data_IF_944855921628
#
_entry.id   IF_944855921628
#
_cell.length_a   1.000
_cell.length_b   1.000
_cell.length_c   1.000
_cell.angle_alpha   90.00
_cell.angle_beta   90.00
_cell.angle_gamma   90.00
#
_symmetry.space_group_name_H-M   'P 1'
#
loop_
_entity.id
_entity.type
_entity.pdbx_description
1 polymer ?
#
# COMPACT_ATOMS: atom_id res chain seq x y z
N UNK A 1 -7.39 -19.29 2.76
CA UNK A 1 -8.13 -18.55 2.99
C UNK A 1 -7.59 -16.85 3.03
N UNK A 2 -8.55 -15.71 1.91
CA UNK A 2 -8.09 -14.86 1.95
C UNK A 2 -7.65 -13.92 3.06
N UNK A 3 -6.77 -13.05 3.09
CA UNK A 3 -6.72 -11.77 4.16
C UNK A 3 -6.38 -10.56 3.55
N UNK A 4 -6.63 -9.38 4.23
CA UNK A 4 -5.59 -7.97 3.88
C UNK A 4 -5.19 -8.10 4.30
N UNK A 5 -4.09 -6.65 4.14
CA UNK A 5 -3.05 -5.99 4.26
C UNK A 5 -3.55 -4.69 4.83
N UNK A 6 -3.96 -4.10 5.94
CA UNK A 6 -4.28 -2.66 6.45
C UNK A 6 -2.97 -1.94 6.76
N UNK A 7 -2.63 -0.78 5.88
CA UNK A 7 -1.29 -0.08 5.64
C UNK A 7 -1.57 1.05 6.30
N UNK A 8 -1.12 1.82 7.17
CA UNK A 8 -1.51 2.83 7.82
C UNK A 8 0.23 3.88 7.88
N UNK A 9 0.49 4.73 6.66
CA UNK A 9 0.91 5.70 6.81
C UNK A 9 1.16 6.82 7.20
N UNK A 10 2.17 7.78 7.82
CA UNK A 10 2.13 8.75 8.29
C UNK A 10 2.68 10.00 7.29
N UNK A 11 2.13 10.37 6.42
CA UNK A 11 2.98 11.30 5.65
C UNK A 11 3.53 12.59 6.36
N UNK A 12 4.30 13.33 5.46
CA UNK A 12 5.15 14.25 6.15
C UNK A 12 4.32 15.47 5.85
N UNK A 13 4.17 16.62 6.60
CA UNK A 13 3.80 17.67 6.34
C UNK A 13 3.63 17.95 5.17
N UNK A 14 2.66 19.12 4.88
CA UNK A 14 2.49 19.45 3.38
C UNK A 14 2.72 18.77 2.22
N UNK A 15 2.97 16.62 2.24
CA UNK A 15 3.26 16.40 1.72
C UNK A 15 1.91 14.97 0.62
N UNK A 16 1.33 15.64 1.63
CA UNK A 16 -0.15 14.47 1.27
C UNK A 16 -0.39 14.76 0.01
N UNK A 17 -0.86 15.50 -0.86
CA UNK A 17 -1.21 15.51 -2.50
C UNK A 17 0.16 15.06 -3.56
N UNK A 18 0.95 15.31 -3.27
CA UNK A 18 2.54 14.39 -3.54
C UNK A 18 2.87 13.33 -3.60
N UNK A 19 2.35 12.69 -2.38
CA UNK A 19 2.52 11.52 -1.92
C UNK A 19 0.93 10.56 -2.35
N UNK A 20 -0.31 11.26 -2.24
CA UNK A 20 -1.61 10.67 -2.94
C UNK A 20 -1.20 10.60 -4.90
N UNK A 21 -0.96 11.55 -5.09
CA UNK A 21 -0.49 11.67 -7.10
C UNK A 21 0.76 10.74 -7.31
N UNK A 22 1.81 10.32 -6.39
CA UNK A 22 2.63 9.22 -6.87
C UNK A 22 1.99 7.63 -6.48
N UNK A 23 1.31 7.77 -5.51
CA UNK A 23 0.63 6.17 -5.73
C UNK A 23 -0.30 6.17 -6.74
N UNK A 24 -1.18 6.92 -6.94
CA UNK A 24 -1.98 7.21 -7.95
C UNK A 24 -1.30 6.79 -9.58
N UNK A 25 -0.11 7.62 -9.83
CA UNK A 25 0.27 7.10 -10.81
C UNK A 25 1.97 6.28 -11.22
N UNK A 26 2.10 6.15 -10.05
CA UNK A 26 3.25 4.82 -10.03
C UNK A 26 2.68 3.50 -9.18
N UNK A 27 2.90 3.86 -7.68
CA UNK A 27 2.77 2.85 -7.24
C UNK A 27 2.22 1.73 -7.18
N UNK A 28 0.63 2.29 -7.65
CA UNK A 28 -0.69 1.52 -7.59
C UNK A 28 -0.56 0.89 -8.86
N UNK A 29 -0.31 1.28 -10.11
CA UNK A 29 -0.38 0.74 -11.20
C UNK A 29 0.51 0.11 -11.40
N UNK A 30 1.86 0.17 -10.68
CA UNK A 30 3.10 -0.61 -10.95
C UNK A 30 2.88 -1.94 -10.46
N UNK A 31 2.01 -1.93 -9.15
CA UNK A 31 2.17 -3.27 -8.35
C UNK A 31 0.57 -3.88 -8.86
N UNK A 32 -0.28 -3.19 -9.54
CA UNK A 32 -1.62 -4.01 -10.15
C UNK A 32 -1.10 -4.76 -11.13
N UNK A 33 0.19 -3.83 -12.03
CA UNK A 33 0.97 -4.89 -13.33
C UNK A 33 1.48 -6.35 -12.92
N UNK A 34 1.69 -6.09 -11.37
CA UNK A 34 2.50 -7.42 -10.67
C UNK A 34 1.45 -8.55 -10.56
N UNK A 35 0.50 -8.06 -10.49
CA UNK A 35 -0.97 -8.90 -9.84
C UNK A 35 -1.29 -8.55 -8.61
N UNK A 36 -1.13 -7.36 -7.88
CA UNK A 36 -0.99 -7.27 -6.82
C UNK A 36 -2.92 -6.77 -6.92
N UNK A 37 -3.47 -6.90 -5.60
CA UNK A 37 -4.79 -6.30 -6.03
C UNK A 37 -5.16 -5.42 -4.80
N UNK A 38 -5.39 -4.34 -5.06
CA UNK A 38 -5.44 -3.10 -4.21
C UNK A 38 -7.08 -2.45 -3.88
N UNK A 39 -7.92 -2.86 -2.88
CA UNK A 39 -9.28 -2.90 -2.79
C UNK A 39 -9.85 -1.55 -1.76
N UNK A 40 -8.39 -0.70 -1.44
CA UNK A 40 -8.76 0.66 -1.33
C UNK A 40 -7.73 1.40 -0.92
N UNK A 41 -7.90 2.75 -1.18
CA UNK A 41 -6.86 4.16 -1.16
C UNK A 41 -7.13 5.06 -0.70
N UNK A 42 -7.13 5.56 0.20
CA UNK A 42 -7.54 6.28 1.56
C UNK A 42 -7.00 7.74 2.11
N UNK A 43 -7.31 8.69 2.08
CA UNK A 43 -6.28 10.24 2.87
C UNK A 43 -7.19 10.23 4.02
N UNK A 44 -6.66 10.75 5.08
CA UNK A 44 -7.49 11.43 6.21
C UNK A 44 -8.20 12.73 5.39
N UNK A 45 -9.07 12.93 6.03
CA UNK A 45 -10.45 14.06 5.05
C UNK A 45 -10.41 15.25 6.01
N UNK A 46 -9.86 14.88 7.29
CA UNK A 46 -9.51 16.64 8.26
C UNK A 46 -8.01 16.16 8.73
N UNK A 47 -7.41 14.97 8.87
CA UNK A 47 -6.12 14.87 8.91
C UNK A 47 -5.26 14.99 8.00
N UNK A 48 -4.10 15.87 7.56
CA UNK A 48 -3.47 15.70 6.45
C UNK A 48 -1.90 14.79 6.54
N UNK A 49 -2.23 14.28 7.35
CA UNK A 49 -0.87 13.27 7.65
C UNK A 49 -1.12 11.66 7.78
N UNK A 50 -2.56 11.12 7.66
CA UNK A 50 -2.83 9.88 7.42
C UNK A 50 -3.31 9.24 5.92
N UNK A 51 -2.60 8.45 5.64
CA UNK A 51 -3.10 7.62 4.52
C UNK A 51 -3.13 5.80 4.39
N UNK A 52 -4.39 5.74 4.15
CA UNK A 52 -4.62 4.56 4.13
C UNK A 52 -4.67 3.45 3.25
N UNK A 53 -4.13 2.24 2.99
CA UNK A 53 -4.38 1.49 1.83
C UNK A 53 -4.65 0.14 1.67
N UNK A 54 -5.43 -0.54 1.28
CA UNK A 54 -5.46 -2.26 1.46
C UNK A 54 -5.59 -3.06 0.48
N UNK A 55 -4.63 -4.18 0.66
CA UNK A 55 -4.19 -5.17 -0.37
C UNK A 55 -5.18 -6.53 0.05
N UNK A 56 -5.50 -7.16 -0.77
CA UNK A 56 -6.03 -8.41 -0.45
C UNK A 56 -4.97 -9.76 -1.07
N UNK A 57 -4.75 -10.95 -0.38
CA UNK A 57 -4.56 -11.50 -0.86
C UNK A 57 -4.75 -12.99 -0.54
N UNK A 58 -4.82 -13.90 -1.45
CA UNK A 58 -5.36 -15.35 -1.86
C UNK A 58 -4.98 -16.10 -0.30
N UNK A 59 -3.76 -16.19 -0.13
CA UNK A 59 -3.72 -16.97 1.05
C UNK A 59 -1.52 -16.52 1.05
N UNK A 60 -0.92 -16.56 2.23
CA UNK A 60 0.42 -16.50 2.63
C UNK A 60 1.75 -16.47 1.33
N UNK A 61 1.26 -17.86 0.37
CA UNK A 61 1.93 -18.01 -0.89
C UNK A 61 2.09 -17.33 -1.92
N UNK A 62 0.80 -16.73 -2.16
CA UNK A 62 0.87 -15.89 -3.33
C UNK A 62 1.21 -14.27 -2.46
N UNK A 63 0.74 -13.92 -1.31
CA UNK A 63 1.79 -12.89 -0.85
C UNK A 63 3.00 -12.77 -1.01
N UNK A 64 3.60 -14.00 -0.65
CA UNK A 64 5.26 -14.08 -0.76
C UNK A 64 5.65 -14.13 -2.44
N UNK A 65 4.60 -14.48 -3.23
CA UNK A 65 5.43 -14.29 -4.52
C UNK A 65 5.37 -12.74 -4.77
N UNK A 66 4.01 -12.09 -4.68
CA UNK A 66 3.39 -10.84 -5.11
C UNK A 66 4.75 -10.15 -4.52
N UNK A 67 4.80 -10.33 -3.42
CA UNK A 67 6.16 -9.42 -2.68
C UNK A 67 7.48 -9.24 -3.70
N UNK A 68 7.83 -10.40 -3.64
CA UNK A 68 8.68 -10.63 -4.88
C UNK A 68 8.52 -10.14 -5.67
N UNK A 69 7.84 -10.19 -6.87
CA UNK A 69 7.55 -9.45 -7.85
C UNK A 69 7.70 -8.14 -7.91
N UNK A 70 7.04 -7.70 -6.61
CA UNK A 70 6.99 -6.21 -6.64
C UNK A 70 8.55 -5.49 -6.00
N UNK A 71 8.88 -6.41 -4.97
CA UNK A 71 9.89 -5.21 -3.84
C UNK A 71 10.75 -5.72 -4.48
N UNK A 72 11.66 -6.78 -4.99
CA UNK A 72 12.86 -7.47 -5.55
C UNK A 72 12.69 -6.68 -7.23
N UNK A 73 11.90 -6.46 -7.73
CA UNK A 73 12.25 -5.84 -8.91
C UNK A 73 13.05 -4.61 -9.36
N UNK A 74 13.41 -4.46 -10.16
CA UNK A 74 14.80 -3.52 -10.61
C UNK A 74 14.18 -2.15 -10.61
N UNK A 75 12.66 -2.20 -11.03
CA UNK A 75 11.62 -1.00 -10.99
C UNK A 75 11.77 -0.53 -9.71
N UNK A 76 11.41 -1.69 -8.82
CA UNK A 76 10.72 -0.65 -7.42
C UNK A 76 12.28 -0.63 -6.90
N UNK A 77 13.04 -0.77 -6.86
CA UNK A 77 14.06 -0.53 -6.37
C UNK A 77 15.16 0.51 -6.41
N UNK A 78 14.99 1.12 -8.04
CA UNK A 78 15.94 1.67 -8.88
C UNK A 78 15.21 3.07 -8.89
N UNK A 79 13.66 2.76 -9.23
CA UNK A 79 12.63 3.93 -9.77
C UNK A 79 11.87 4.43 -8.77
N UNK A 80 11.22 3.81 -7.68
CA UNK A 80 10.21 3.97 -6.41
C UNK A 80 10.94 3.94 -5.00
N UNK A 81 11.69 3.26 -4.69
CA UNK A 81 11.84 3.15 -3.42
C UNK A 81 12.41 4.76 -2.48
N UNK A 82 13.27 4.62 -3.50
CA UNK A 82 14.18 6.06 -3.07
C UNK A 82 13.08 7.09 -2.77
N UNK A 83 11.86 7.15 -3.17
CA UNK A 83 11.15 8.47 -3.22
C UNK A 83 10.66 8.23 -2.35
N UNK A 84 10.23 7.19 -1.53
CA UNK A 84 8.98 7.04 -0.51
C UNK A 84 9.33 7.75 0.99
N UNK A 85 10.72 7.68 1.49
CA UNK A 85 11.24 8.54 2.25
C UNK A 85 11.10 10.21 2.28
N UNK A 86 11.24 10.69 1.22
CA UNK A 86 11.18 11.63 0.96
C UNK A 86 9.40 12.99 1.32
N UNK A 87 8.38 11.53 0.89
CA UNK A 87 7.29 11.76 1.30
C UNK A 87 6.35 11.15 2.59
N UNK A 88 7.25 10.13 3.02
CA UNK A 88 6.40 9.24 4.27
C UNK A 88 7.31 8.96 5.68
N UNK A 89 6.92 9.57 6.85
CA UNK A 89 7.83 9.42 7.94
C UNK A 89 7.18 7.49 8.21
N UNK A 90 8.45 6.96 7.93
CA UNK A 90 8.86 5.20 7.66
C UNK A 90 8.59 4.88 9.07
N UNK A 91 9.18 5.51 10.49
CA UNK A 91 8.71 5.41 11.92
C UNK A 91 7.36 5.14 12.17
N UNK A 92 6.23 5.99 11.55
CA UNK A 92 4.77 6.19 11.50
C UNK A 92 4.06 4.99 10.89
N UNK A 93 4.58 4.26 10.26
CA UNK A 93 4.16 2.84 9.77
C UNK A 93 3.84 1.95 10.34
N UNK A 94 2.17 1.49 10.04
CA UNK A 94 1.45 0.32 10.79
C UNK A 94 0.95 -0.65 10.15
N UNK A 95 1.75 -1.87 9.89
CA UNK A 95 0.69 -2.64 8.93
C UNK A 95 -0.16 -3.83 9.85
N UNK A 96 -1.59 -3.85 9.60
CA UNK A 96 -2.14 -4.49 10.17
C UNK A 96 -2.72 -6.00 9.40
N UNK A 97 -2.65 -7.33 9.79
CA UNK A 97 -3.10 -8.03 8.74
C UNK A 97 -4.54 -8.58 9.41
N UNK A 98 -5.60 -8.29 8.46
CA UNK A 98 -7.13 -8.67 9.04
C UNK A 98 -7.34 -9.59 8.17
N UNK A 99 -8.60 -10.16 8.51
CA UNK A 99 -9.02 -11.17 7.71
C UNK A 99 -10.96 -10.94 7.74
N UNK A 100 -11.65 -11.23 6.57
CA UNK A 100 -12.96 -10.72 6.94
C UNK A 100 -13.91 -11.26 7.59
N UNK A 101 -14.61 -11.09 8.15
CA UNK A 101 -16.17 -11.68 9.17
C UNK A 101 -16.98 -12.49 7.86
N UNK A 102 -17.71 -13.46 8.12
CA UNK A 102 -17.85 -13.82 7.17
C UNK A 102 -19.67 -13.14 6.69
N UNK A 103 -19.77 -12.34 7.48
CA UNK A 103 -21.09 -11.23 7.09
C UNK A 103 -20.61 -9.81 6.24
N UNK A 104 -18.90 -9.78 6.09
CA UNK A 104 -18.04 -8.66 5.17
C UNK A 104 -18.61 -9.00 4.05
N UNK A 105 -18.96 -7.74 2.92
CA UNK A 105 -18.98 -7.65 1.84
C UNK A 105 -17.55 -7.78 1.18
N UNK A 106 -16.21 -7.35 1.70
CA UNK A 106 -14.86 -7.73 1.06
C UNK A 106 -15.12 -8.52 1.80
N UNK A 107 -14.45 -9.95 0.82
CA UNK A 107 -14.30 -11.20 1.38
C UNK A 107 -12.91 -12.05 0.63
#
# INVERSE_FOLDING_TARGET
>A
MAFYELRQYKVWPGKMDEWVSFMEKEIIPFQISKGMVITGSFRGEEDDSTYIWLRRFEDEKSREKLYADVYESDQWKNEIAHRIPELLDREGMIVTRIVPTPKSTSQ
#
